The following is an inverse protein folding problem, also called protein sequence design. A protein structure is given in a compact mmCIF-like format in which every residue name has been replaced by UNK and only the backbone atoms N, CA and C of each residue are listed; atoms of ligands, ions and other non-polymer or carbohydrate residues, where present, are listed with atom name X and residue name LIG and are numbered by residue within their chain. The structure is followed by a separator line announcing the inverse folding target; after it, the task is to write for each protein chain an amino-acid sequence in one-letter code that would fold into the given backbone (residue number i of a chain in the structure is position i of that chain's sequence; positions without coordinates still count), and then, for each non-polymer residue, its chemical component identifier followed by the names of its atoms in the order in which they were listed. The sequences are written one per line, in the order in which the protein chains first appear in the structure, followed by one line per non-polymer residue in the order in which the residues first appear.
data_IF_448626739736
#
_entry.id   IF_448626739736
#
_cell.length_a   1.000
_cell.length_b   1.000
_cell.length_c   1.000
_cell.angle_alpha   90.00
_cell.angle_beta   90.00
_cell.angle_gamma   90.00
#
_symmetry.space_group_name_H-M   'P 1'
#
loop_
_entity.id
_entity.type
_entity.pdbx_description
1 polymer ?
#
# COMPACT_ATOMS: atom_id res chain seq x y z
N UNK A 1 -6.53 -15.91 -27.48
CA UNK A 1 -5.94 -15.36 -26.87
C UNK A 1 -6.44 -14.65 -25.67
N UNK A 2 -6.87 -15.61 -24.77
CA UNK A 2 -7.76 -15.42 -23.42
C UNK A 2 -7.12 -15.99 -21.94
N UNK A 3 -5.89 -16.35 -22.02
CA UNK A 3 -5.52 -16.84 -20.94
C UNK A 3 -4.05 -16.02 -20.53
N UNK A 4 -3.79 -14.66 -20.73
CA UNK A 4 -2.97 -13.70 -20.12
C UNK A 4 -3.36 -12.92 -19.20
N UNK A 5 -4.74 -12.31 -19.52
CA UNK A 5 -5.19 -11.21 -18.88
C UNK A 5 -5.43 -11.18 -17.22
N UNK A 6 -5.28 -12.61 -16.84
CA UNK A 6 -5.77 -13.21 -15.47
C UNK A 6 -4.43 -13.21 -14.54
N UNK A 7 -3.70 -12.99 -15.20
CA UNK A 7 -2.03 -13.63 -14.59
C UNK A 7 -1.64 -12.48 -13.76
N UNK A 8 -1.11 -13.00 -12.62
CA UNK A 8 0.01 -11.90 -11.52
C UNK A 8 0.38 -11.86 -12.12
N UNK A 9 1.52 -10.86 -12.32
CA UNK A 9 2.93 -10.48 -12.71
C UNK A 9 3.50 -9.60 -11.36
N UNK A 10 4.52 -10.26 -10.65
CA UNK A 10 5.02 -9.47 -9.81
C UNK A 10 6.91 -8.67 -10.35
N UNK A 11 6.33 -7.57 -10.09
CA UNK A 11 7.81 -6.50 -10.69
C UNK A 11 7.99 -5.50 -9.46
N UNK A 12 9.14 -5.03 -9.70
CA UNK A 12 9.99 -4.56 -8.63
C UNK A 12 9.73 -2.85 -9.35
N UNK A 13 9.00 -1.93 -9.03
CA UNK A 13 9.74 -0.53 -9.47
C UNK A 13 10.07 0.45 -8.82
N UNK A 14 10.97 1.21 -9.39
CA UNK A 14 11.78 0.93 -9.67
C UNK A 14 12.43 -0.34 -10.09
N UNK A 15 12.76 -0.93 -11.65
CA UNK A 15 13.73 -1.91 -11.30
C UNK A 15 15.08 -1.41 -10.93
N UNK A 16 15.26 -3.25 -10.36
CA UNK A 16 16.35 -2.71 -9.34
C UNK A 16 17.50 -3.14 -10.92
N UNK A 17 18.77 -2.60 -11.49
CA UNK A 17 19.73 -1.92 -12.41
C UNK A 17 21.20 -2.90 -11.28
N UNK A 18 21.69 -4.11 -11.78
CA UNK A 18 22.95 -4.75 -11.04
C UNK A 18 23.64 -3.56 -11.04
N UNK A 19 24.67 -3.36 -10.59
CA UNK A 19 25.51 -2.82 -10.50
C UNK A 19 25.39 -1.31 -10.47
N UNK A 20 24.47 -0.40 -10.09
CA UNK A 20 23.60 0.59 -9.86
C UNK A 20 23.20 0.77 -8.50
N UNK A 21 23.56 1.81 -7.68
CA UNK A 21 23.00 2.20 -6.14
C UNK A 21 21.11 2.00 -6.32
N UNK A 22 20.43 1.83 -5.47
CA UNK A 22 19.21 1.54 -5.08
C UNK A 22 18.63 3.05 -5.40
N UNK A 23 17.47 2.94 -5.90
CA UNK A 23 17.02 4.33 -6.11
C UNK A 23 16.44 4.85 -4.14
N UNK A 24 16.73 6.38 -4.02
CA UNK A 24 16.68 6.51 -3.04
C UNK A 24 15.34 6.99 -2.39
N UNK A 25 14.48 6.67 -2.57
CA UNK A 25 12.94 6.64 -2.95
C UNK A 25 12.58 5.94 -2.45
N UNK A 26 13.78 4.30 -2.40
CA UNK A 26 13.09 2.96 -2.17
C UNK A 26 12.34 2.41 -3.47
N UNK A 27 12.28 1.26 -3.50
CA UNK A 27 11.84 -0.18 -5.00
C UNK A 27 10.21 -0.44 -4.35
N UNK A 28 9.00 -0.44 -4.94
CA UNK A 28 7.86 -1.19 -4.82
C UNK A 28 7.55 -2.55 -5.10
N UNK A 29 7.26 -3.32 -4.56
CA UNK A 29 6.75 -4.66 -5.41
C UNK A 29 5.16 -4.63 -5.25
N UNK A 30 5.58 -5.02 -6.59
CA UNK A 30 3.80 -4.69 -7.53
C UNK A 30 3.28 -6.58 -8.22
N UNK A 31 2.30 -6.74 -7.20
CA UNK A 31 1.52 -7.90 -8.07
C UNK A 31 0.41 -7.12 -9.31
N UNK A 32 0.69 -7.19 -9.86
CA UNK A 32 0.29 -7.34 -11.28
C UNK A 32 -0.35 -7.37 -12.69
N UNK A 33 -2.09 -7.74 -12.94
CA UNK A 33 -2.67 -7.98 -13.94
C UNK A 33 -1.89 -7.38 -15.16
N UNK A 34 -2.12 -8.31 -16.36
CA UNK A 34 -1.64 -7.70 -17.79
C UNK A 34 -1.76 -6.56 -18.20
N UNK A 35 -3.11 -5.95 -17.81
CA UNK A 35 -3.64 -5.28 -18.61
C UNK A 35 -3.24 -3.84 -17.34
N UNK A 36 -2.85 -3.43 -16.10
CA UNK A 36 -2.89 -2.80 -15.22
C UNK A 36 -1.14 -2.27 -15.44
N UNK A 37 -0.27 -3.58 -15.97
CA UNK A 37 1.40 -3.35 -16.27
C UNK A 37 1.30 -1.89 -17.10
N UNK A 38 0.87 -2.20 -18.01
CA UNK A 38 0.86 -1.06 -19.08
C UNK A 38 -0.07 0.19 -18.92
N UNK A 39 -0.86 0.22 -17.82
CA UNK A 39 -1.29 1.61 -17.21
C UNK A 39 -0.10 2.22 -16.26
N UNK A 40 0.40 1.03 -15.50
CA UNK A 40 1.54 1.75 -14.72
C UNK A 40 2.78 2.38 -15.60
N UNK A 41 3.35 1.42 -16.57
CA UNK A 41 4.57 1.65 -17.14
C UNK A 41 4.42 3.34 -17.94
N UNK A 42 3.51 3.40 -18.64
CA UNK A 42 2.68 4.45 -19.31
C UNK A 42 2.06 5.60 -18.17
N UNK A 43 2.14 5.64 -17.05
CA UNK A 43 1.80 6.61 -16.35
C UNK A 43 2.90 7.72 -16.33
N UNK A 44 2.14 9.11 -16.52
CA UNK A 44 2.98 9.98 -16.11
C UNK A 44 3.31 10.47 -15.29
N UNK A 45 4.29 10.44 -14.33
CA UNK A 45 5.25 10.56 -13.39
C UNK A 45 5.79 9.63 -13.48
N UNK A 46 5.94 8.15 -14.12
CA UNK A 46 7.01 6.87 -13.32
C UNK A 46 7.84 7.77 -13.83
N UNK A 47 8.46 6.50 -12.35
CA UNK A 47 10.08 6.83 -12.01
C UNK A 47 10.44 8.20 -11.56
N UNK A 48 9.48 9.18 -11.58
CA UNK A 48 9.67 10.25 -10.81
C UNK A 48 10.27 10.54 -9.12
N UNK A 49 11.12 10.97 -8.80
CA UNK A 49 11.73 11.68 -7.69
C UNK A 49 9.91 11.69 -6.58
N UNK A 50 9.46 10.90 -5.19
CA UNK A 50 8.74 11.50 -4.74
C UNK A 50 8.84 13.02 -4.02
N UNK A 51 7.94 13.38 -4.28
CA UNK A 51 7.87 14.65 -3.31
C UNK A 51 7.88 14.98 -1.91
N UNK A 52 8.91 15.70 -2.16
CA UNK A 52 9.10 16.64 -0.25
C UNK A 52 8.48 17.36 0.00
N UNK A 53 8.29 17.18 1.50
CA UNK A 53 7.94 18.31 2.05
C UNK A 53 8.52 19.29 2.09
N UNK A 54 8.19 20.84 1.96
CA UNK A 54 8.83 21.85 2.03
C UNK A 54 9.88 22.27 2.67
N UNK A 55 11.08 22.34 2.29
CA UNK A 55 12.41 22.61 3.21
C UNK A 55 13.01 21.19 3.18
N UNK A 56 12.61 20.18 2.54
CA UNK A 56 12.61 18.76 3.62
C UNK A 56 12.76 18.68 4.50
N UNK A 57 11.94 19.53 5.21
CA UNK A 57 11.81 19.19 6.88
C UNK A 57 10.92 18.39 7.59
N UNK A 58 11.23 17.63 7.94
CA UNK A 58 10.14 16.61 8.77
C UNK A 58 9.08 17.04 9.70
N UNK A 59 7.56 16.81 9.29
CA UNK A 59 6.80 17.57 10.50
C UNK A 59 6.02 16.28 10.89
N UNK A 60 6.58 15.40 11.19
CA UNK A 60 6.27 14.22 11.41
C UNK A 60 7.42 13.16 12.66
N UNK A 61 6.25 12.60 13.41
CA UNK A 61 7.44 11.39 14.35
C UNK A 61 6.36 10.14 13.91
N UNK A 62 7.07 8.72 13.85
CA UNK A 62 6.94 7.41 14.45
C UNK A 62 6.80 7.29 15.60
N UNK A 63 5.67 7.23 16.56
CA UNK A 63 5.79 6.91 17.70
C UNK A 63 5.37 5.48 18.56
N UNK A 64 5.11 4.93 19.55
CA UNK A 64 4.79 3.62 20.01
C UNK A 64 3.22 4.38 20.87
N UNK A 65 2.02 4.08 20.70
CA UNK A 65 1.15 4.10 21.77
C UNK A 65 0.61 3.71 22.90
N UNK A 66 0.31 4.22 23.42
CA UNK A 66 0.12 2.80 24.95
C UNK A 66 -1.09 2.13 24.71
N UNK A 67 -1.81 1.97 23.36
CA UNK A 67 -2.87 1.12 22.84
C UNK A 67 -2.84 1.02 21.39
N UNK A 68 -2.32 1.30 20.44
CA UNK A 68 -2.59 1.07 19.43
C UNK A 68 -1.05 0.95 18.31
N UNK A 69 -0.45 0.87 19.05
CA UNK A 69 1.13 -0.29 18.11
C UNK A 69 1.69 1.52 18.03
N UNK A 70 2.35 1.48 16.92
CA UNK A 70 2.66 2.89 16.25
C UNK A 70 1.67 3.68 15.70
N UNK A 71 1.87 4.98 15.92
CA UNK A 71 1.11 5.77 15.31
C UNK A 71 1.83 7.19 14.39
N UNK A 72 1.83 7.80 13.71
CA UNK A 72 2.05 8.93 13.44
C UNK A 72 1.37 10.19 14.07
N UNK A 73 2.53 11.48 14.43
CA UNK A 73 2.00 12.32 15.32
C UNK A 73 2.71 13.67 14.62
N UNK A 74 1.90 14.74 14.74
CA UNK A 74 3.17 15.65 13.65
C UNK A 74 3.71 16.35 15.23
N UNK A 75 4.80 17.03 14.30
CA UNK A 75 6.03 18.00 15.40
C UNK A 75 5.70 19.29 15.36
N UNK A 76 5.14 19.70 14.48
CA UNK A 76 4.69 21.23 14.53
C UNK A 76 3.77 21.44 14.08
N UNK A 77 3.12 22.49 14.23
CA UNK A 77 1.74 23.38 13.10
C UNK A 77 1.84 22.72 11.30
N UNK A 78 1.10 22.44 10.93
CA UNK A 78 1.06 22.02 9.84
C UNK A 78 0.19 22.49 8.59
N UNK A 79 0.28 23.57 7.92
CA UNK A 79 -0.44 24.42 7.09
C UNK A 79 -1.46 23.61 6.17
N UNK A 80 -2.70 24.27 6.20
CA UNK A 80 -3.41 23.67 4.93
C UNK A 80 -2.70 23.35 3.46
N UNK A 81 -2.74 22.34 2.53
CA UNK A 81 -2.39 21.50 1.41
C UNK A 81 -0.85 21.56 1.50
N UNK A 82 -0.31 21.85 2.45
CA UNK A 82 1.16 21.32 3.01
C UNK A 82 1.47 19.64 3.05
N UNK A 83 2.01 19.10 2.28
CA UNK A 83 2.72 17.89 2.07
C UNK A 83 3.42 17.35 3.10
N UNK A 84 2.52 16.36 4.45
CA UNK A 84 3.37 16.08 5.39
C UNK A 84 4.13 14.90 4.97
N UNK A 85 3.66 13.94 4.32
CA UNK A 85 5.03 13.24 3.53
C UNK A 85 5.17 12.40 2.56
N UNK A 86 5.23 12.32 1.69
CA UNK A 86 5.24 10.87 0.16
C UNK A 86 5.99 10.26 0.46
N UNK A 87 5.60 8.69 -0.03
CA UNK A 87 6.65 7.78 -0.35
C UNK A 87 6.39 6.50 -0.98
N UNK A 88 6.99 6.01 -1.38
CA UNK A 88 6.74 4.71 -2.26
C UNK A 88 5.99 3.21 -1.40
N UNK A 89 5.26 2.85 -2.02
CA UNK A 89 4.34 1.63 -1.48
C UNK A 89 5.72 0.39 -0.91
N UNK A 90 5.48 -0.24 -0.11
CA UNK A 90 5.68 -1.45 -0.02
C UNK A 90 5.65 -2.17 -1.06
N UNK A 91 4.26 -2.69 -1.02
CA UNK A 91 3.54 -3.43 -1.73
C UNK A 91 2.36 -3.23 -2.25
N UNK A 92 1.86 -2.86 -3.95
CA UNK A 92 0.88 -2.95 -4.25
C UNK A 92 0.25 -4.21 -4.96
N UNK A 93 -1.04 -4.38 -4.67
CA UNK A 93 -1.64 -5.51 -4.68
C UNK A 93 -3.03 -6.13 -5.08
N UNK A 94 -3.73 -6.48 -6.22
CA UNK A 94 -5.01 -6.64 -6.35
C UNK A 94 -5.74 -6.69 -4.83
N UNK A 95 -6.86 -5.64 -4.59
CA UNK A 95 -7.91 -5.30 -3.74
C UNK A 95 -8.69 -6.77 -3.37
N UNK A 96 -8.35 -7.89 -2.69
CA UNK A 96 -8.95 -8.76 -2.07
C UNK A 96 -8.76 -10.03 -2.69
N UNK A 97 -9.53 -11.35 -2.78
CA UNK A 97 -8.88 -11.99 -3.74
C UNK A 97 -10.39 -12.66 -4.63
N UNK A 98 -10.39 -12.77 -5.53
CA UNK A 98 -11.55 -13.54 -6.79
C UNK A 98 -11.58 -14.78 -6.56
N UNK A 99 -12.90 -15.15 -6.24
CA UNK A 99 -13.87 -16.22 -5.91
C UNK A 99 -14.72 -16.60 -7.15
N UNK A 100 -14.20 -17.14 -8.02
CA UNK A 100 -15.47 -17.44 -8.91
C UNK A 100 -16.66 -17.99 -8.82
N UNK A 101 -17.60 -16.96 -9.37
CA UNK A 101 -18.89 -17.34 -8.70
C UNK A 101 -19.50 -18.91 -8.87
N UNK A 102 -19.63 -19.16 -7.20
CA UNK A 102 -19.65 -20.49 -7.63
C UNK A 102 -21.00 -20.84 -5.85
N UNK A 103 -22.21 -21.22 -6.34
CA UNK A 103 -23.35 -21.42 -5.19
C UNK A 103 -23.04 -22.34 -3.85
N UNK A 104 -22.37 -23.15 -4.45
CA UNK A 104 -21.81 -24.26 -2.86
C UNK A 104 -20.39 -24.52 -2.39
N UNK A 105 -19.18 -23.74 -2.81
CA UNK A 105 -17.87 -24.11 -2.44
C UNK A 105 -17.13 -22.56 -2.34
N UNK A 106 -17.78 -21.66 -2.12
CA UNK A 106 -17.30 -19.88 -1.59
C UNK A 106 -16.15 -19.94 -0.38
N UNK A 107 -16.52 -20.89 -0.04
CA UNK A 107 -15.33 -20.80 1.36
C UNK A 107 -13.87 -21.89 0.97
N UNK A 108 -14.49 -22.84 0.55
CA UNK A 108 -12.91 -23.79 -0.05
C UNK A 108 -12.49 -23.10 -1.27
N UNK A 109 -13.20 -22.03 -2.25
CA UNK A 109 -12.48 -20.92 -3.30
C UNK A 109 -11.48 -19.85 -2.42
N UNK A 110 -12.42 -19.35 -1.35
CA UNK A 110 -11.64 -18.11 -0.81
C UNK A 110 -9.58 -18.64 -0.29
N UNK A 111 -10.30 -19.92 0.58
CA UNK A 111 -9.53 -20.34 1.10
C UNK A 111 -7.90 -20.81 0.56
N UNK A 112 -8.42 -21.80 -0.95
CA UNK A 112 -7.36 -21.15 -1.93
C UNK A 112 -6.68 -20.07 -2.71
N UNK A 113 -7.75 -18.86 -3.03
CA UNK A 113 -7.36 -18.01 -3.37
C UNK A 113 -6.35 -17.01 -2.47
N UNK A 114 -6.70 -16.87 -1.35
CA UNK A 114 -5.64 -16.42 -0.21
C UNK A 114 -4.77 -17.06 0.53
N UNK A 115 -4.78 -18.63 0.26
CA UNK A 115 -3.49 -19.35 -0.06
C UNK A 115 -2.31 -18.80 -1.53
N UNK A 116 -3.10 -18.72 -2.43
CA UNK A 116 -2.71 -18.50 -3.75
C UNK A 116 -1.68 -16.95 -3.49
N UNK A 117 -2.29 -16.01 -3.05
CA UNK A 117 -2.11 -14.49 -2.60
C UNK A 117 -0.81 -14.81 -1.65
N UNK A 118 -1.24 -15.54 -0.75
CA UNK A 118 0.04 -15.59 0.01
C UNK A 118 1.06 -16.01 -0.46
N UNK A 119 1.21 -16.80 -1.55
CA UNK A 119 2.34 -17.15 -2.26
C UNK A 119 2.92 -16.38 -2.85
N UNK A 120 2.20 -15.57 -3.71
CA UNK A 120 2.75 -14.44 -4.19
C UNK A 120 3.31 -13.43 -3.62
N UNK A 121 2.61 -13.20 -2.29
CA UNK A 121 3.23 -12.12 -1.24
C UNK A 121 4.65 -12.92 -0.73
N UNK A 122 5.16 -14.16 -0.25
CA UNK A 122 6.26 -14.65 -0.28
C UNK A 122 7.27 -13.96 -1.27
N UNK A 123 6.83 -14.40 -2.65
CA UNK A 123 7.95 -13.67 -3.53
C UNK A 123 8.08 -12.84 -4.03
N UNK A 124 7.08 -11.81 -3.58
CA UNK A 124 7.61 -10.35 -3.80
C UNK A 124 8.06 -9.49 -2.55
N UNK A 125 8.09 -10.30 -1.00
CA UNK A 125 8.53 -10.01 0.05
C UNK A 125 10.21 -10.55 -0.14
N UNK A 126 10.26 -11.96 -1.09
CA UNK A 126 11.94 -12.40 -0.98
C UNK A 126 12.66 -11.31 -2.05
N UNK A 127 11.89 -10.70 -2.88
CA UNK A 127 12.56 -9.86 -4.05
C UNK A 127 12.77 -8.12 -3.12
N UNK A 128 12.29 -8.18 -1.92
CA UNK A 128 12.15 -6.49 -1.14
C UNK A 128 14.37 -6.76 -0.37
N UNK A 129 14.76 -5.38 -0.35
CA UNK A 129 15.91 -5.17 0.23
C UNK A 129 15.88 -5.66 1.81
N UNK A 130 16.22 -6.25 2.86
CA UNK A 130 16.81 -5.96 3.95
C UNK A 130 15.92 -4.63 4.87
N UNK A 131 15.71 -3.59 4.35
CA UNK A 131 14.99 -3.00 5.17
C UNK A 131 13.64 -2.66 5.01
N UNK A 132 13.03 -2.55 3.43
CA UNK A 132 12.08 -2.81 3.26
C UNK A 132 10.83 -3.55 3.88
N UNK A 133 11.52 -4.66 3.54
CA UNK A 133 11.17 -6.26 4.39
C UNK A 133 10.88 -6.38 5.76
N UNK A 134 11.93 -5.65 6.61
CA UNK A 134 11.67 -5.27 8.15
C UNK A 134 10.34 -4.27 8.18
N UNK A 135 10.68 -3.04 7.43
CA UNK A 135 9.01 -2.28 7.51
C UNK A 135 7.99 -3.33 7.27
N UNK A 136 7.90 -3.99 6.43
CA UNK A 136 6.76 -4.60 5.54
C UNK A 136 6.15 -5.15 7.43
N UNK A 137 7.04 -6.34 7.65
CA UNK A 137 7.42 -7.50 8.66
C UNK A 137 7.17 -6.57 9.89
N UNK A 138 6.99 -5.37 10.48
CA UNK A 138 6.74 -4.69 11.30
C UNK A 138 5.56 -4.10 11.42
N UNK A 139 4.86 -3.95 10.55
CA UNK A 139 3.53 -3.77 10.52
C UNK A 139 2.28 -4.55 10.93
N UNK A 140 1.18 -4.22 11.94
CA UNK A 140 0.65 -4.81 12.44
C UNK A 140 0.17 -5.92 11.93
N UNK A 141 -0.30 -7.10 12.44
CA UNK A 141 -1.01 -8.18 12.11
C UNK A 141 -1.35 -9.13 13.62
N UNK A 142 -2.70 -8.88 13.59
CA UNK A 142 -3.40 -9.18 14.80
C UNK A 142 -4.40 -10.99 13.64
N UNK A 143 -4.40 -10.31 12.29
CA UNK A 143 -5.43 -11.65 12.05
C UNK A 143 -4.90 -12.72 11.65
N UNK A 144 -3.07 -13.00 12.11
CA UNK A 144 -2.98 -14.55 11.95
C UNK A 144 -3.07 -15.53 12.73
N UNK A 145 -4.09 -14.85 13.72
CA UNK A 145 -4.71 -16.48 15.19
C UNK A 145 -5.84 -16.66 14.10
N UNK A 146 -6.22 -15.69 12.86
CA UNK A 146 -7.71 -16.54 12.49
C UNK A 146 -7.21 -17.78 11.34
N UNK A 147 -6.48 -18.09 11.30
CA UNK A 147 -5.50 -19.17 10.07
C UNK A 147 -5.43 -18.25 8.39
N UNK A 148 -5.57 -16.74 8.32
CA UNK A 148 -5.16 -16.50 7.33
C UNK A 148 -3.42 -16.70 7.46
N UNK A 149 -2.79 -16.33 6.16
CA UNK A 149 -1.05 -15.98 6.08
C UNK A 149 -1.24 -14.89 6.51
N UNK A 150 0.47 -14.62 6.77
CA UNK A 150 0.87 -13.72 7.84
C UNK A 150 1.18 -12.69 7.00
N UNK A 151 1.39 -12.63 5.36
CA UNK A 151 1.91 -11.71 4.44
C UNK A 151 0.49 -10.76 4.71
N UNK A 152 -1.15 -11.96 3.50
CA UNK A 152 -2.38 -11.49 3.55
C UNK A 152 -3.07 -10.60 4.80
N UNK A 153 -2.51 -11.48 6.28
CA UNK A 153 -2.97 -10.39 7.24
C UNK A 153 -2.43 -8.93 7.52
N UNK A 154 -1.19 -9.01 6.94
CA UNK A 154 -0.87 -7.19 6.96
C UNK A 154 -1.24 -6.97 5.80
N UNK A 155 -1.06 -7.22 4.46
CA UNK A 155 -2.00 -6.24 3.81
C UNK A 155 -3.73 -6.18 4.09
N UNK A 156 -4.18 -6.83 4.55
CA UNK A 156 -5.47 -6.81 4.87
C UNK A 156 -5.66 -5.99 6.13
N UNK A 157 -4.72 -5.55 6.73
CA UNK A 157 -5.25 -4.52 8.25
C UNK A 157 -4.61 -3.17 7.71
N UNK A 158 -3.62 -3.46 7.17
CA UNK A 158 -2.39 -1.91 6.64
C UNK A 158 -2.88 -1.39 4.95
N UNK A 159 -3.47 -2.02 4.32
CA UNK A 159 -3.64 -1.63 2.97
C UNK A 159 -4.30 -0.17 2.69
N UNK A 160 -4.29 0.61 1.77
CA UNK A 160 -5.33 1.51 1.29
C UNK A 160 -5.28 1.47 0.11
N UNK A 161 -6.41 1.32 -0.58
CA UNK A 161 -7.22 1.72 -1.91
C UNK A 161 -6.25 2.82 -2.69
N UNK A 162 -5.87 1.91 -3.98
CA UNK A 162 -5.24 3.33 -4.75
C UNK A 162 -6.27 3.43 -6.00
N UNK A 163 -6.55 5.10 -6.16
CA UNK A 163 -7.28 5.39 -6.82
C UNK A 163 -6.58 5.51 -7.77
N UNK A 164 -7.77 5.44 -9.39
CA UNK A 164 -7.08 5.31 -10.56
C UNK A 164 -6.24 4.70 -10.94
N UNK A 165 -6.12 3.55 -10.85
CA UNK A 165 -5.30 2.20 -10.98
C UNK A 165 -6.49 1.29 -11.31
N UNK A 166 -7.63 1.45 -12.01
CA UNK A 166 -8.66 0.42 -12.40
C UNK A 166 -8.35 -0.02 -13.89
N UNK A 167 -8.51 -1.35 -13.85
CA UNK A 167 -8.25 -1.88 -15.30
C UNK A 167 -9.86 -2.10 -15.92
N UNK A 168 -10.19 -0.98 -16.83
CA UNK A 168 -11.63 -0.59 -17.50
C UNK A 168 -12.15 -2.00 -18.31
N UNK A 169 -10.55 -2.90 -18.75
CA UNK A 169 -11.28 -3.54 -19.63
C UNK A 169 -11.15 -4.78 -18.87
N UNK A 170 -11.16 -4.82 -17.57
CA UNK A 170 -11.53 -6.58 -16.76
C UNK A 170 -12.34 -7.33 -17.52
N UNK A 171 -12.57 -8.21 -17.76
CA UNK A 171 -13.49 -9.41 -17.76
C UNK A 171 -14.81 -9.51 -17.47
N UNK A 172 -15.17 -10.61 -17.24
CA UNK A 172 -16.61 -10.73 -17.00
C UNK A 172 -16.67 -10.49 -15.03
N UNK A 173 -15.53 -10.63 -15.04
CA UNK A 173 -15.16 -10.29 -13.05
C UNK A 173 -15.16 -8.89 -12.50
N UNK A 174 -14.93 -7.72 -13.48
CA UNK A 174 -15.14 -6.28 -12.96
C UNK A 174 -14.09 -5.82 -13.16
N UNK A 175 -13.87 -4.33 -13.08
CA UNK A 175 -13.08 -3.78 -12.70
C UNK A 175 -12.27 -4.67 -11.41
N UNK A 176 -10.41 -4.24 -11.67
CA UNK A 176 -9.44 -4.48 -10.66
C UNK A 176 -9.33 -3.39 -10.28
N UNK A 177 -9.51 -3.37 -8.66
CA UNK A 177 -8.84 -2.17 -7.88
C UNK A 177 -7.35 -2.84 -7.12
N UNK A 178 -6.78 -1.69 -6.71
CA UNK A 178 -5.40 -2.45 -6.34
C UNK A 178 -5.65 -1.43 -4.66
N UNK A 179 -4.56 -2.19 -3.72
CA UNK A 179 -4.70 -1.89 -2.36
C UNK A 179 -2.85 -1.42 -2.34
N UNK A 180 -2.39 -0.55 -1.59
CA UNK A 180 -0.98 -0.32 -1.43
C UNK A 180 -0.90 -0.12 -0.16
N UNK A 181 0.26 -1.37 0.35
CA UNK A 181 0.97 -1.43 1.82
C UNK A 181 2.00 -0.13 2.18
N UNK A 182 2.04 0.64 2.90
CA UNK A 182 3.20 1.59 2.91
C UNK A 182 3.66 1.50 4.25
N UNK A 183 5.19 2.28 4.81
CA UNK A 183 5.41 1.94 5.94
C UNK A 183 5.11 3.17 7.10
N UNK A 184 4.94 4.67 6.28
CA UNK A 184 4.09 5.38 7.41
C UNK A 184 3.09 5.63 7.40
N UNK A 185 2.87 5.70 6.53
CA UNK A 185 0.69 5.70 5.61
C UNK A 185 0.18 4.72 6.32
N UNK A 186 0.49 3.48 6.50
CA UNK A 186 0.13 2.38 6.96
C UNK A 186 -0.15 2.51 8.62
N UNK A 187 0.49 3.48 9.30
CA UNK A 187 0.51 3.88 10.63
C UNK A 187 -0.50 4.75 11.08
N UNK A 188 -0.78 5.42 10.20
CA UNK A 188 -1.97 6.81 10.51
C UNK A 188 -2.90 5.80 10.96
N UNK A 189 -3.66 5.70 12.05
CA UNK A 189 -5.03 5.27 12.30
C UNK A 189 -6.11 6.35 11.80
N UNK A 190 -7.30 5.35 11.48
CA UNK A 190 -8.44 6.54 11.00
C UNK A 190 -9.51 6.93 12.17
N UNK A 191 -9.76 8.24 11.65
CA UNK A 191 -10.33 8.89 12.88
C UNK A 191 -11.41 9.50 11.89
N UNK A 192 -12.77 9.86 12.77
CA UNK A 192 -13.72 10.29 12.22
C UNK A 192 -13.82 11.35 11.70
N UNK A 193 -12.80 13.02 11.98
CA UNK A 193 -12.66 13.66 11.54
C UNK A 193 -11.44 13.67 10.50
N UNK A 194 -11.31 13.83 9.46
CA UNK A 194 -10.35 14.10 8.48
C UNK A 194 -9.42 14.70 8.54
N UNK A 195 -8.40 14.96 9.36
CA UNK A 195 -7.20 16.20 9.34
C UNK A 195 -6.19 16.03 7.85
N UNK A 196 -6.47 15.04 7.08
CA UNK A 196 -5.76 14.45 6.09
C UNK A 196 -6.31 14.36 5.01
N UNK A 197 -6.05 14.29 3.83
CA UNK A 197 -6.35 13.64 2.79
C UNK A 197 -5.47 12.49 2.00
N UNK A 198 -5.70 11.01 1.93
CA UNK A 198 -4.62 10.40 1.25
C UNK A 198 -4.95 10.55 -0.01
N UNK A 199 -4.10 10.48 -0.90
CA UNK A 199 -3.68 10.15 -2.14
C UNK A 199 -2.96 9.47 -2.85
N UNK A 200 -3.58 8.21 -3.46
CA UNK A 200 -2.35 8.07 -4.36
C UNK A 200 -2.96 7.99 -5.36
N UNK A 201 -1.79 8.55 -6.27
CA UNK A 201 -2.38 8.76 -7.77
C UNK A 201 -1.53 7.78 -9.00
N UNK A 202 -1.96 7.09 -9.52
CA UNK A 202 -1.71 5.73 -10.63
C UNK A 202 0.04 7.33 -10.93
N UNK A 203 -0.58 8.55 -11.25
CA UNK A 203 0.24 9.17 -12.18
C UNK A 203 1.80 9.43 -11.43
N UNK A 204 1.89 9.38 -10.30
CA UNK A 204 3.53 9.30 -9.10
C UNK A 204 3.62 8.09 -8.46
N UNK A 205 2.49 7.17 -9.01
CA UNK A 205 2.87 5.32 -7.92
C UNK A 205 3.46 5.76 -6.83
N UNK A 206 2.91 6.84 -5.83
CA UNK A 206 3.41 7.37 -4.54
C UNK A 206 2.09 7.82 -3.49
N UNK A 207 2.38 7.36 -2.48
CA UNK A 207 1.94 7.54 -1.82
C UNK A 207 1.73 9.02 -0.83
N UNK A 208 1.01 10.02 -0.65
CA UNK A 208 1.12 10.92 -0.14
C UNK A 208 0.16 11.59 1.22
N UNK A 209 0.51 12.71 1.93
CA UNK A 209 -0.47 12.81 2.95
C UNK A 209 -0.43 14.38 2.79
N UNK A 210 -1.72 14.79 2.52
CA UNK A 210 -1.99 16.52 2.87
C UNK A 210 -2.48 17.11 3.83
N UNK A 211 -2.24 17.69 4.43
CA UNK A 211 -2.90 18.83 5.92
C UNK A 211 -4.89 19.02 4.92
N UNK A 212 -5.71 18.65 5.84
CA UNK A 212 -6.96 18.90 4.96
C UNK A 212 -7.43 20.39 6.30
N UNK A 213 -6.89 20.58 7.30
CA UNK A 213 -7.05 22.03 8.10
C UNK A 213 -5.60 21.88 8.59
N UNK A 214 -5.65 23.35 8.98
CA UNK A 214 -4.73 23.38 10.20
C UNK A 214 -4.95 22.99 11.21
N UNK A 215 -3.75 21.99 11.61
CA UNK A 215 -3.69 21.29 12.99
C UNK A 215 -2.68 20.50 13.72
N UNK A 216 -2.75 20.36 15.13
CA UNK A 216 -1.87 20.30 15.87
C UNK A 216 -1.35 18.28 16.14
N UNK A 217 -2.62 17.82 15.51
CA UNK A 217 -2.22 16.31 15.72
C UNK A 217 -2.83 15.64 14.68
N UNK A 218 -1.93 14.63 13.85
CA UNK A 218 -2.37 13.55 13.77
C UNK A 218 -1.86 12.75 15.04
N UNK A 219 -3.17 12.25 16.01
CA UNK A 219 -3.01 11.57 17.10
C UNK A 219 -3.89 10.68 17.08
N UNK A 220 -3.63 9.50 17.75
CA UNK A 220 -4.89 8.53 18.27
C UNK A 220 -4.68 9.06 19.35
N UNK A 221 -6.12 9.68 19.83
CA UNK A 221 -6.42 10.24 21.00
C UNK A 221 -7.25 8.58 21.69
N UNK A 222 -6.73 8.11 22.55
CA UNK A 222 -7.81 6.87 23.10
C UNK A 222 -8.58 7.11 23.15
N UNK A 223 -9.88 5.87 22.93
CA UNK A 223 -10.98 5.64 23.55
C UNK A 223 -11.55 6.28 24.29
N UNK A 224 -12.17 7.01 24.88
CA UNK A 224 -12.97 7.71 25.84
C UNK A 224 -13.85 6.31 26.34
N UNK A 225 -13.38 5.74 27.48
CA UNK A 225 -13.85 5.01 28.65
C UNK A 225 -15.64 5.14 28.30
#
# INVERSE_FOLDING_TARGET
MTGKANEVEILTIPARVVGQPCDPDGHSEWLMRGLTKNIVLNAPGYLQPVPKAPGNVKSYIVKLTATMGKGVFATRDIPIGEIIFAERPLVITPHGVLVPPCEHHVAKYTKMALFHQEKQLEVAVEKMDSERRAQLLALSNWRSQNGEGTLNGIVRMNSYGVHNLMDEESGPDGPHHYSAVCDVGSRINHRSVSFAIFGATAEYLIYFLVASRTSTIVSSSPPLL
#
